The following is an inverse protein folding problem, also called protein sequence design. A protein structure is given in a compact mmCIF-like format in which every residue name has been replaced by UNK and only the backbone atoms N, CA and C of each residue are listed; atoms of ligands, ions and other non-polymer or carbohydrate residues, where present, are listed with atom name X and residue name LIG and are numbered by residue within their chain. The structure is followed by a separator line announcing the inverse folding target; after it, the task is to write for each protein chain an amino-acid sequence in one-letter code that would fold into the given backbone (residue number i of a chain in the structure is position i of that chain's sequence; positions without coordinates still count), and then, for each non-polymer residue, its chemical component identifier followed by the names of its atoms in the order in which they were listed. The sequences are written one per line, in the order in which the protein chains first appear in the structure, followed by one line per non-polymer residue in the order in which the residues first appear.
data_IF_079713678481
#
_entry.id   IF_079713678481
#
_cell.length_a   1.000
_cell.length_b   1.000
_cell.length_c   1.000
_cell.angle_alpha   90.00
_cell.angle_beta   90.00
_cell.angle_gamma   90.00
#
_symmetry.space_group_name_H-M   'P 1'
#
loop_
_entity.id
_entity.type
_entity.pdbx_description
1 polymer ?
#
# COMPACT_ATOMS: atom_id res chain seq x y z
N UNK A 1 26.41 6.05 23.25
CA UNK A 1 25.13 5.74 22.84
C UNK A 1 25.26 5.03 22.04
N UNK A 2 25.48 3.71 22.21
CA UNK A 2 25.73 2.62 20.89
C UNK A 2 24.04 2.73 19.66
N UNK A 3 24.93 3.79 18.55
CA UNK A 3 24.05 3.37 17.38
C UNK A 3 24.62 2.47 16.86
N UNK A 4 23.70 1.52 17.15
CA UNK A 4 23.70 0.02 16.57
C UNK A 4 23.19 0.13 14.81
N UNK A 5 24.11 0.74 14.06
CA UNK A 5 23.79 0.57 12.49
C UNK A 5 23.07 0.16 12.12
N UNK A 6 23.38 -1.35 12.34
CA UNK A 6 22.97 -2.70 11.73
C UNK A 6 21.26 -2.99 12.53
N UNK A 7 20.53 -2.78 13.47
CA UNK A 7 19.45 -2.82 13.78
C UNK A 7 18.33 -2.44 12.73
N UNK A 8 17.00 -2.98 12.31
CA UNK A 8 16.27 -2.69 11.47
C UNK A 8 14.86 -2.12 12.07
N UNK A 9 14.45 -1.28 11.49
CA UNK A 9 13.16 -0.81 12.66
C UNK A 9 12.02 -0.89 11.31
N UNK A 10 11.05 -1.29 11.63
CA UNK A 10 9.89 -1.58 11.22
C UNK A 10 8.48 -0.27 11.40
N UNK A 11 8.89 1.17 12.05
CA UNK A 11 8.13 1.97 12.14
C UNK A 11 8.15 2.88 11.06
N UNK A 12 8.80 3.05 9.78
CA UNK A 12 9.49 3.26 8.94
C UNK A 12 9.27 2.57 7.63
N UNK A 13 9.69 3.01 6.26
CA UNK A 13 9.99 2.02 5.05
C UNK A 13 11.30 1.45 5.09
N UNK A 14 11.46 0.11 5.24
CA UNK A 14 12.18 -0.23 4.61
C UNK A 14 13.11 0.23 3.59
N UNK A 15 14.40 0.50 3.93
CA UNK A 15 15.28 0.60 2.83
C UNK A 15 15.51 -0.87 1.74
N UNK A 16 16.07 -0.68 0.51
CA UNK A 16 16.05 -2.01 -0.51
C UNK A 16 17.40 -2.86 0.59
N UNK A 17 18.22 -2.51 0.69
CA UNK A 17 19.15 -3.17 1.51
C UNK A 17 18.50 -3.92 2.65
N UNK A 18 17.81 -3.20 3.52
CA UNK A 18 16.91 -3.65 4.76
C UNK A 18 16.21 -4.88 4.50
N UNK A 19 15.60 -4.89 3.11
CA UNK A 19 14.62 -5.88 2.35
C UNK A 19 15.52 -7.07 1.82
N UNK A 20 16.76 -7.09 1.41
CA UNK A 20 17.96 -8.23 0.83
C UNK A 20 18.44 -8.76 2.22
N UNK A 21 18.96 -7.66 3.04
CA UNK A 21 19.20 -8.42 4.60
C UNK A 21 18.36 -9.58 5.05
N UNK A 22 17.20 -9.23 5.35
CA UNK A 22 16.32 -10.06 5.90
C UNK A 22 15.96 -11.19 4.70
N UNK A 23 15.85 -10.98 3.52
CA UNK A 23 16.08 -11.98 2.84
C UNK A 23 17.02 -12.81 2.86
N UNK A 24 18.18 -12.74 2.88
CA UNK A 24 19.27 -13.58 3.10
C UNK A 24 19.28 -14.36 4.85
N UNK A 25 18.89 -12.96 5.36
CA UNK A 25 19.16 -13.91 6.72
C UNK A 25 17.75 -15.19 7.07
N UNK A 26 16.68 -14.84 6.35
CA UNK A 26 15.62 -16.20 6.24
C UNK A 26 16.05 -17.38 5.29
N UNK A 27 16.86 -17.29 3.98
CA UNK A 27 17.33 -18.31 3.97
C UNK A 27 18.25 -18.85 4.33
N UNK A 28 18.96 -18.61 5.24
CA UNK A 28 20.25 -19.09 5.84
C UNK A 28 20.27 -19.53 6.98
N UNK A 29 19.41 -18.88 8.15
CA UNK A 29 19.21 -19.47 9.15
C UNK A 29 17.78 -19.56 9.87
N UNK A 30 16.65 -19.13 8.70
CA UNK A 30 15.85 -19.56 9.40
C UNK A 30 14.98 -20.80 8.76
N UNK A 31 15.27 -21.01 7.17
CA UNK A 31 14.72 -21.99 6.82
C UNK A 31 15.30 -23.09 6.49
N UNK A 32 14.88 -24.71 6.75
CA UNK A 32 15.51 -25.76 6.56
C UNK A 32 16.58 -25.40 5.30
N UNK A 33 17.94 -26.29 5.74
CA UNK A 33 18.50 -26.25 4.60
C UNK A 33 18.38 -26.77 3.41
N UNK A 34 17.60 -27.50 3.32
CA UNK A 34 16.18 -27.96 1.76
C UNK A 34 15.67 -27.39 1.17
N UNK A 35 15.05 -26.21 1.87
CA UNK A 35 14.21 -25.26 1.38
C UNK A 35 14.66 -24.01 0.49
N UNK A 36 14.98 -24.06 -1.30
CA UNK A 36 14.70 -22.77 -1.87
C UNK A 36 14.05 -21.70 -1.60
N UNK A 37 14.20 -20.24 -1.35
CA UNK A 37 13.11 -19.38 -0.74
C UNK A 37 13.07 -18.47 -2.56
N UNK A 38 12.50 -17.96 -3.17
CA UNK A 38 12.33 -17.61 -4.19
C UNK A 38 11.96 -15.54 -3.42
N UNK A 39 12.52 -15.07 -4.24
CA UNK A 39 12.85 -12.98 -3.70
C UNK A 39 11.13 -12.91 -3.87
N UNK A 40 10.44 -13.77 -4.71
CA UNK A 40 8.71 -13.48 -5.53
C UNK A 40 8.06 -13.52 -4.34
N UNK A 41 8.29 -14.61 -3.33
CA UNK A 41 7.53 -15.25 -2.43
C UNK A 41 7.85 -15.12 -0.59
N UNK A 42 8.98 -14.05 -0.79
CA UNK A 42 9.90 -14.07 0.47
C UNK A 42 8.67 -12.45 1.25
N UNK A 43 8.32 -12.46 2.70
CA UNK A 43 7.53 -11.92 2.83
C UNK A 43 8.21 -11.37 4.36
N UNK A 44 8.21 -10.28 4.83
CA UNK A 44 8.85 -8.96 5.67
C UNK A 44 7.76 -9.76 6.65
N UNK A 45 7.54 -10.48 7.96
CA UNK A 45 7.17 -9.93 9.19
C UNK A 45 8.03 -9.15 10.84
N UNK A 46 7.45 -9.10 11.21
CA UNK A 46 7.42 -8.27 12.24
C UNK A 46 8.52 -9.05 13.34
N UNK A 47 7.97 -10.20 13.47
CA UNK A 47 9.12 -11.20 14.01
C UNK A 47 10.00 -11.59 13.32
N UNK A 48 10.38 -11.87 12.36
CA UNK A 48 11.56 -11.87 11.03
C UNK A 48 12.25 -11.03 11.91
N UNK A 49 11.82 -10.17 11.66
CA UNK A 49 13.27 -8.38 12.14
C UNK A 49 13.63 -8.36 13.49
N UNK A 50 12.42 -8.98 14.59
CA UNK A 50 12.83 -9.05 15.47
C UNK A 50 14.38 -9.86 16.08
N UNK A 51 13.61 -11.28 15.19
CA UNK A 51 15.21 -11.88 15.11
C UNK A 51 16.17 -11.70 14.72
N UNK A 52 16.23 -11.55 13.42
CA UNK A 52 17.57 -10.49 12.87
C UNK A 52 17.89 -9.66 13.68
N UNK A 53 17.19 -8.45 14.12
CA UNK A 53 17.95 -7.95 15.45
C UNK A 53 18.15 -8.46 16.78
N UNK A 54 17.78 -9.29 17.15
CA UNK A 54 18.23 -9.94 18.18
C UNK A 54 19.61 -10.91 17.69
N UNK A 55 19.83 -11.90 16.77
CA UNK A 55 21.18 -12.55 16.13
C UNK A 55 21.87 -11.19 15.81
N UNK A 56 21.86 -10.16 14.91
CA UNK A 56 23.40 -9.38 14.59
C UNK A 56 23.41 -8.22 15.54
N UNK A 57 22.92 -8.38 17.00
CA UNK A 57 23.70 -8.20 18.15
C UNK A 57 25.18 -9.12 18.65
N UNK A 58 25.17 -10.40 18.47
CA UNK A 58 26.41 -10.92 18.92
C UNK A 58 27.21 -11.17 17.25
N UNK A 59 28.75 -10.96 17.99
CA UNK A 59 29.76 -10.75 17.39
C UNK A 59 30.05 -11.92 16.22
N UNK A 60 29.34 -13.40 16.78
CA UNK A 60 30.02 -14.50 16.12
C UNK A 60 29.04 -14.68 14.43
N UNK A 61 27.53 -14.84 15.32
CA UNK A 61 26.61 -14.44 14.18
C UNK A 61 27.21 -13.21 13.25
N UNK A 62 26.92 -12.02 13.03
CA UNK A 62 27.52 -11.08 12.70
C UNK A 62 28.70 -10.87 11.84
N UNK A 63 29.60 -11.49 12.30
CA UNK A 63 30.98 -12.05 11.40
C UNK A 63 30.79 -13.23 10.71
N UNK A 64 29.70 -13.83 10.90
CA UNK A 64 29.27 -14.67 9.63
C UNK A 64 28.64 -14.76 8.67
N UNK A 65 27.34 -13.58 9.53
CA UNK A 65 26.32 -13.16 8.31
C UNK A 65 27.02 -12.28 7.25
N UNK A 66 28.51 -11.58 7.69
CA UNK A 66 29.58 -11.31 6.67
C UNK A 66 29.93 -11.73 5.45
N UNK A 67 30.13 -12.88 6.04
CA UNK A 67 30.87 -13.93 5.13
C UNK A 67 29.48 -14.68 3.86
N UNK A 68 28.26 -15.20 4.59
CA UNK A 68 26.70 -15.18 3.16
C UNK A 68 26.93 -13.55 2.73
N UNK A 69 26.81 -12.28 3.20
CA UNK A 69 26.82 -11.62 2.10
C UNK A 69 27.67 -11.57 1.04
N UNK A 70 28.89 -11.90 1.41
CA UNK A 70 30.46 -11.46 0.48
C UNK A 70 29.59 -12.78 -0.36
N UNK A 71 29.45 -14.00 0.09
CA UNK A 71 29.12 -15.34 -1.00
C UNK A 71 27.93 -14.98 -1.74
N UNK A 72 26.73 -14.43 -1.23
CA UNK A 72 25.62 -13.85 -1.83
C UNK A 72 25.58 -12.31 -3.04
N UNK A 73 26.93 -11.83 -3.16
CA UNK A 73 27.48 -10.55 -3.53
C UNK A 73 26.30 -10.33 -5.17
N UNK A 74 26.15 -11.37 -5.94
CA UNK A 74 25.38 -11.01 -7.28
C UNK A 74 24.16 -11.11 -7.19
N UNK A 75 23.86 -11.76 -5.97
CA UNK A 75 22.03 -11.89 -5.66
C UNK A 75 21.76 -10.58 -5.31
N UNK A 76 22.61 -9.95 -4.42
CA UNK A 76 22.41 -8.21 -3.97
C UNK A 76 22.38 -7.93 -5.12
N UNK A 77 23.87 -7.59 -5.93
CA UNK A 77 23.29 -6.58 -6.91
C UNK A 77 22.20 -6.61 -7.46
N UNK A 78 21.47 -8.05 -8.08
CA UNK A 78 20.53 -8.37 -9.13
C UNK A 78 19.50 -7.93 -8.22
N UNK A 79 19.21 -7.91 -7.05
CA UNK A 79 18.26 -7.30 -6.58
C UNK A 79 18.01 -5.79 -6.08
N UNK A 80 19.44 -5.30 -5.47
CA UNK A 80 19.25 -3.72 -5.83
C UNK A 80 18.77 -3.16 -7.35
N UNK A 81 19.58 -3.47 -8.43
CA UNK A 81 18.85 -2.99 -9.60
C UNK A 81 17.40 -3.34 -9.85
N UNK A 82 16.82 -4.75 -9.45
CA UNK A 82 15.51 -4.15 -9.31
C UNK A 82 14.76 -3.37 -8.45
N UNK A 83 15.08 -2.76 -7.38
CA UNK A 83 14.81 -2.31 -6.76
C UNK A 83 14.46 -0.96 -7.32
N UNK A 84 15.81 -1.05 -8.04
CA UNK A 84 16.05 0.99 -8.83
C UNK A 84 15.31 1.05 -10.25
N UNK A 85 14.62 -0.18 -10.80
CA UNK A 85 14.04 -0.31 -11.88
C UNK A 85 12.53 -0.26 -12.01
N UNK A 86 12.13 -1.47 -10.84
CA UNK A 86 10.92 -2.26 -10.46
C UNK A 86 10.77 -2.20 -8.98
N UNK A 87 10.33 -0.47 -8.07
CA UNK A 87 10.72 -1.05 -6.94
C UNK A 87 9.49 -1.85 -6.17
N UNK A 88 8.21 -1.56 -7.11
CA UNK A 88 6.84 -2.05 -6.64
C UNK A 88 7.25 -3.51 -6.83
N UNK A 89 7.76 -4.84 -7.57
CA UNK A 89 7.91 -5.92 -7.38
C UNK A 89 9.24 -6.47 -6.39
N UNK A 90 9.81 -5.34 -6.02
CA UNK A 90 10.86 -5.51 -4.64
C UNK A 90 10.78 -5.01 -3.52
N UNK A 91 9.65 -4.59 -3.25
CA UNK A 91 9.52 -3.82 -1.94
C UNK A 91 8.26 -4.45 -1.47
N UNK A 92 8.34 -4.94 0.26
CA UNK A 92 8.19 -5.88 0.74
C UNK A 92 6.84 -4.92 1.90
N UNK A 93 5.54 -4.83 2.27
CA UNK A 93 5.48 -4.82 3.34
C UNK A 93 5.51 -5.35 4.59
N UNK A 94 6.23 -4.85 5.69
CA UNK A 94 5.94 -5.25 6.91
C UNK A 94 4.96 -5.81 7.57
N UNK A 95 4.58 -7.32 7.51
CA UNK A 95 3.53 -8.18 8.24
C UNK A 95 3.18 -8.21 9.87
N UNK A 96 2.53 -7.05 10.33
CA UNK A 96 2.23 -7.26 11.86
C UNK A 96 1.95 -8.51 12.40
N UNK A 97 2.20 -8.92 13.55
CA UNK A 97 1.61 -10.37 13.90
C UNK A 97 0.17 -10.15 14.91
N UNK A 98 -0.20 -8.42 14.90
CA UNK A 98 -1.77 -8.71 15.65
C UNK A 98 -2.69 -9.54 15.36
N UNK A 99 -2.89 -9.90 14.56
CA UNK A 99 -3.91 -11.03 14.17
C UNK A 99 -2.86 -12.45 12.99
N UNK A 100 -3.59 -13.33 13.27
CA UNK A 100 -3.80 -14.78 12.02
C UNK A 100 -4.33 -13.89 10.81
N UNK A 101 -3.19 -14.10 10.19
CA UNK A 101 -3.94 -14.07 8.53
C UNK A 101 -3.74 -14.72 7.70
N UNK A 102 -4.69 -15.49 6.96
CA UNK A 102 -4.51 -16.54 5.75
C UNK A 102 -3.40 -15.77 4.78
N UNK A 103 -3.23 -17.14 3.83
CA UNK A 103 -2.37 -16.92 2.44
C UNK A 103 -3.43 -15.78 1.93
N UNK A 104 -4.78 -16.13 1.84
CA UNK A 104 -5.39 -14.82 0.73
C UNK A 104 -5.59 -13.26 1.48
N UNK A 105 -5.33 -13.19 2.68
CA UNK A 105 -4.95 -11.52 3.22
C UNK A 105 -3.75 -11.47 3.05
N UNK A 106 -2.76 -12.55 3.07
CA UNK A 106 -1.70 -11.52 2.84
C UNK A 106 -1.41 -12.03 1.58
N UNK A 107 -1.38 -12.38 0.59
CA UNK A 107 -1.72 -11.66 -0.95
C UNK A 107 -2.25 -10.59 -1.60
N UNK A 108 -3.36 -9.97 -0.06
CA UNK A 108 -3.87 -8.60 -0.97
C UNK A 108 -3.36 -7.78 -0.11
N UNK A 109 -2.71 -8.14 0.94
CA UNK A 109 -2.11 -6.80 1.69
C UNK A 109 -0.75 -6.84 0.61
N UNK A 110 0.28 -7.15 0.06
CA UNK A 110 1.32 -7.61 -1.02
C UNK A 110 0.99 -6.60 -2.14
N UNK A 111 -0.46 -7.50 -2.76
CA UNK A 111 -1.03 -6.40 -4.11
C UNK A 111 -0.69 -5.08 -3.26
N UNK A 112 -1.31 -4.97 -2.51
CA UNK A 112 -1.81 -3.51 -2.13
C UNK A 112 -0.83 -2.44 -1.95
N UNK A 113 0.44 -2.89 -1.11
CA UNK A 113 1.55 -2.27 -1.37
C UNK A 113 2.14 -2.56 -2.46
N UNK A 114 2.31 -3.20 -3.41
CA UNK A 114 2.67 -3.18 -5.17
C UNK A 114 2.35 -1.99 -5.57
N UNK A 115 1.06 -2.11 -5.65
CA UNK A 115 0.64 -0.16 -5.95
C UNK A 115 0.43 0.71 -5.35
N UNK A 116 0.73 0.70 -4.19
CA UNK A 116 1.54 1.89 -3.28
C UNK A 116 2.40 2.54 -3.51
N UNK A 117 3.49 1.61 -4.13
CA UNK A 117 5.11 1.65 -4.49
C UNK A 117 5.05 2.28 -6.13
N UNK A 118 3.93 1.61 -6.93
CA UNK A 118 4.04 1.85 -8.06
C UNK A 118 3.83 3.30 -7.87
N UNK A 119 2.22 3.58 -7.68
CA UNK A 119 2.10 5.01 -7.81
C UNK A 119 2.64 6.21 -7.14
N UNK A 120 3.79 5.81 -5.85
CA UNK A 120 4.54 6.71 -5.15
C UNK A 120 5.84 6.81 -6.31
N UNK A 121 5.93 5.86 -7.10
CA UNK A 121 7.49 5.87 -7.95
C UNK A 121 6.84 6.65 -9.40
N UNK A 122 5.54 6.86 -9.30
CA UNK A 122 5.03 7.48 -11.02
C UNK A 122 5.21 8.81 -10.39
N UNK A 123 4.69 9.17 -9.09
CA UNK A 123 5.08 10.42 -8.99
C UNK A 123 6.55 11.08 -8.66
N UNK A 124 7.06 10.51 -8.24
CA UNK A 124 8.63 10.45 -8.28
C UNK A 124 9.37 10.95 -9.54
N UNK A 125 9.24 9.68 -10.52
CA UNK A 125 8.94 10.18 -12.21
C UNK A 125 8.71 12.05 -12.47
N UNK A 126 7.65 12.45 -11.71
CA UNK A 126 7.66 13.52 -12.19
C UNK A 126 8.56 14.51 -11.43
N UNK A 127 9.05 14.22 -10.38
CA UNK A 127 10.00 15.07 -9.42
C UNK A 127 8.90 15.47 -8.20
N UNK A 128 7.96 14.70 -7.55
CA UNK A 128 6.92 14.85 -6.78
C UNK A 128 6.87 13.50 -5.72
N UNK A 129 7.30 14.12 -4.53
CA UNK A 129 7.10 13.47 -3.33
C UNK A 129 5.87 13.97 -2.24
N UNK A 130 4.78 12.69 -2.63
CA UNK A 130 3.60 12.76 -2.17
C UNK A 130 3.68 12.47 -0.29
N UNK A 131 4.74 12.03 0.21
CA UNK A 131 4.88 11.58 1.51
C UNK A 131 4.17 11.22 1.96
N UNK A 132 3.93 9.44 1.75
CA UNK A 132 3.67 8.64 1.70
C UNK A 132 3.61 8.06 3.60
N UNK A 133 2.74 8.06 4.68
CA UNK A 133 2.87 7.58 5.54
C UNK A 133 2.71 6.20 6.08
N UNK A 134 4.20 5.28 7.04
CA UNK A 134 4.16 3.80 6.96
C UNK A 134 4.40 3.85 8.22
N UNK A 135 3.49 4.66 9.32
CA UNK A 135 3.30 4.13 11.04
C UNK A 135 1.60 4.31 10.77
N UNK A 136 1.52 3.34 11.90
CA UNK A 136 -0.54 3.40 11.82
C UNK A 136 -0.86 4.79 12.50
N UNK A 137 -0.16 5.42 13.46
CA UNK A 137 -0.30 7.28 13.63
C UNK A 137 -0.49 7.79 13.13
N UNK A 138 0.36 7.93 11.28
CA UNK A 138 0.02 9.08 10.35
C UNK A 138 -0.95 8.35 10.09
N UNK A 139 -1.13 6.94 9.27
CA UNK A 139 -2.39 6.32 8.63
C UNK A 139 -3.63 6.93 9.21
N UNK A 140 -3.75 7.03 10.29
CA UNK A 140 -4.87 7.11 10.94
C UNK A 140 -5.58 7.95 11.30
N UNK A 141 -4.77 9.06 11.52
CA UNK A 141 -5.15 10.53 12.07
C UNK A 141 -4.95 11.31 10.86
N UNK A 142 -4.19 11.16 9.96
CA UNK A 142 -3.59 12.40 9.19
C UNK A 142 -4.57 11.77 7.43
N UNK A 143 -4.67 10.74 7.23
CA UNK A 143 -4.95 9.97 5.45
C UNK A 143 -3.77 9.13 5.20
N UNK A 144 -3.59 8.70 4.10
CA UNK A 144 -2.53 7.60 3.34
C UNK A 144 -1.52 8.64 3.05
N UNK A 145 -1.25 9.54 2.68
CA UNK A 145 -0.40 10.81 2.87
C UNK A 145 -0.52 12.53 2.80
N UNK A 146 0.93 12.75 2.72
CA UNK A 146 0.80 14.24 3.23
C UNK A 146 0.29 15.01 1.94
N UNK A 147 -0.05 14.27 0.65
CA UNK A 147 -0.63 15.15 -0.49
C UNK A 147 -2.29 15.13 -0.39
N UNK A 148 -2.49 14.06 0.35
CA UNK A 148 -4.16 14.63 0.50
C UNK A 148 -4.32 13.20 -0.63
N UNK A 149 -4.09 12.19 -1.17
CA UNK A 149 -4.04 10.95 -2.07
C UNK A 149 -4.73 9.79 -1.22
N UNK A 150 -5.35 9.30 -1.24
CA UNK A 150 -5.79 7.86 -0.64
C UNK A 150 -5.93 6.73 -2.46
N UNK A 151 -4.84 5.64 -2.17
CA UNK A 151 -4.48 4.76 -3.15
C UNK A 151 -4.86 3.57 -2.51
N UNK A 152 -6.12 2.77 -3.12
CA UNK A 152 -6.68 1.64 -3.36
C UNK A 152 -6.56 0.87 -4.59
N UNK A 153 -6.21 -0.40 -4.01
CA UNK A 153 -5.79 -1.15 -5.33
C UNK A 153 -7.22 -2.22 -4.94
N UNK A 154 -8.17 -2.12 -6.01
CA UNK A 154 -8.57 -2.74 -6.63
C UNK A 154 -8.81 -3.87 -7.78
N UNK A 155 -8.49 -4.94 -7.19
CA UNK A 155 -8.53 -5.89 -8.13
C UNK A 155 -10.17 -6.19 -8.85
N UNK A 156 -10.92 -6.05 -8.61
CA UNK A 156 -12.28 -6.55 -8.72
C UNK A 156 -12.81 -5.17 -10.26
N UNK A 157 -12.20 -4.27 -10.07
CA UNK A 157 -12.03 -3.11 -11.05
C UNK A 157 -11.47 -3.61 -12.24
N UNK A 158 -10.55 -4.23 -12.37
CA UNK A 158 -10.13 -5.44 -13.62
C UNK A 158 -10.79 -6.34 -14.29
N UNK A 159 -11.49 -7.02 -12.78
CA UNK A 159 -12.36 -8.20 -13.75
C UNK A 159 -14.07 -7.37 -14.26
N UNK A 160 -14.03 -6.27 -13.74
CA UNK A 160 -15.77 -6.11 -13.58
C UNK A 160 -16.03 -4.56 -14.57
N UNK A 161 -15.14 -3.85 -14.87
CA UNK A 161 -14.64 -2.38 -14.93
C UNK A 161 -15.89 -1.84 -14.38
N UNK A 162 -15.99 -2.07 -13.22
CA UNK A 162 -16.41 -1.20 -12.29
C UNK A 162 -15.93 -0.81 -11.14
N UNK A 163 -15.69 0.22 -10.70
CA UNK A 163 -15.07 1.00 -8.90
C UNK A 163 -15.85 0.92 -8.06
N UNK A 164 -16.24 0.35 -6.75
CA UNK A 164 -16.55 0.23 -5.51
C UNK A 164 -15.99 1.99 -5.00
N UNK A 165 -16.63 2.34 -4.84
CA UNK A 165 -16.64 3.75 -3.65
C UNK A 165 -17.18 3.25 -2.64
N UNK A 166 -16.67 3.12 -1.07
CA UNK A 166 -17.07 3.10 -0.07
C UNK A 166 -17.53 4.41 0.54
N UNK A 167 -18.56 4.27 1.56
CA UNK A 167 -18.64 5.38 2.21
C UNK A 167 -19.16 5.29 3.86
N UNK A 168 -19.26 4.38 3.96
CA UNK A 168 -19.46 3.67 5.43
C UNK A 168 -18.92 2.53 5.79
N UNK A 169 -18.35 1.99 6.83
CA UNK A 169 -18.78 0.52 7.70
C UNK A 169 -18.60 0.35 8.26
N UNK A 170 -18.45 -1.46 8.90
CA UNK A 170 -19.08 -1.80 10.25
C UNK A 170 -18.17 -2.89 10.61
N UNK A 171 -17.70 -2.88 11.96
CA UNK A 171 -17.15 -3.97 12.71
C UNK A 171 -17.26 -5.41 11.94
N UNK A 172 -18.54 -6.13 11.84
CA UNK A 172 -18.89 -6.91 11.81
C UNK A 172 -20.34 -7.31 11.38
N UNK A 173 -21.48 -7.77 10.45
CA UNK A 173 -22.32 -7.90 9.87
C UNK A 173 -23.57 -8.07 11.17
N UNK A 174 -23.20 -8.28 12.77
CA UNK A 174 -24.59 -8.31 13.24
C UNK A 174 -23.92 -6.74 14.44
N UNK A 175 -23.04 -5.86 13.94
CA UNK A 175 -22.62 -4.60 14.52
C UNK A 175 -23.73 -3.63 13.89
N UNK A 176 -24.74 -2.82 14.62
CA UNK A 176 -25.53 -1.98 14.13
C UNK A 176 -25.44 -1.16 13.46
N UNK A 177 -24.14 0.20 14.07
CA UNK A 177 -23.76 0.44 14.16
C UNK A 177 -22.63 1.12 12.85
N UNK A 178 -23.32 1.91 11.83
CA UNK A 178 -22.54 2.27 10.47
C UNK A 178 -21.27 3.51 11.44
N UNK A 179 -20.02 3.26 10.68
CA UNK A 179 -18.89 4.46 10.84
C UNK A 179 -18.60 4.97 9.44
N UNK A 180 -18.17 6.37 9.74
CA UNK A 180 -17.90 6.76 8.17
C UNK A 180 -16.66 6.25 8.03
N UNK A 181 -16.86 5.89 6.52
CA UNK A 181 -15.36 5.17 5.54
C UNK A 181 -15.40 5.32 4.15
N UNK A 182 -14.00 5.63 3.81
CA UNK A 182 -13.54 5.93 2.58
C UNK A 182 -14.16 7.54 2.18
N UNK A 183 -15.08 7.58 1.15
CA UNK A 183 -15.43 9.31 1.16
C UNK A 183 -15.64 10.26 2.05
N UNK A 184 -16.06 9.29 3.39
CA UNK A 184 -16.92 10.13 4.24
C UNK A 184 -15.79 10.27 5.40
N UNK A 185 -14.59 9.69 5.21
CA UNK A 185 -13.23 10.02 6.35
C UNK A 185 -13.03 11.36 6.04
N UNK A 186 -13.28 11.78 7.68
CA UNK A 186 -12.69 13.23 7.83
C UNK A 186 -11.05 13.37 8.42
N UNK A 187 -10.41 12.91 7.24
CA UNK A 187 -9.07 13.11 6.88
C UNK A 187 -8.55 14.37 6.27
N UNK A 188 -7.32 14.46 5.58
CA UNK A 188 -6.51 15.26 4.52
C UNK A 188 -7.08 14.50 3.30
N UNK A 189 -7.67 13.80 2.90
CA UNK A 189 -8.20 12.97 1.39
C UNK A 189 -8.76 14.05 0.66
N UNK A 190 -8.14 14.23 -0.76
CA UNK A 190 -8.88 14.92 -1.53
C UNK A 190 -8.48 14.38 -2.72
N UNK A 191 -8.35 13.31 -3.35
CA UNK A 191 -8.06 12.48 -4.40
C UNK A 191 -8.01 11.00 -3.56
N UNK A 192 -8.99 10.13 -4.94
CA UNK A 192 -8.48 8.88 -4.62
C UNK A 192 -8.07 8.46 -6.05
N UNK A 193 -6.66 7.64 -5.73
CA UNK A 193 -6.19 7.03 -6.49
C UNK A 193 -6.13 5.22 -6.74
N UNK A 194 -7.21 4.73 -7.34
CA UNK A 194 -8.02 3.61 -7.56
C UNK A 194 -8.17 2.59 -8.95
N UNK A 195 -7.87 1.28 -8.15
CA UNK A 195 -7.53 0.32 -9.25
C UNK A 195 -6.27 -0.69 -9.12
N UNK A 196 -5.54 -0.85 -10.60
CA UNK A 196 -4.40 -1.61 -10.77
C UNK A 196 -3.11 -0.75 -11.74
N UNK A 197 -2.34 -1.50 -11.48
CA UNK A 197 -0.92 -0.77 -12.35
C UNK A 197 -1.59 -0.72 -13.70
N UNK A 198 -2.28 -1.94 -14.29
CA UNK A 198 -2.62 -1.61 -16.02
C UNK A 198 -3.76 -0.81 -15.85
N UNK A 199 -4.42 -0.63 -15.16
CA UNK A 199 -5.53 1.13 -15.16
C UNK A 199 -6.14 0.92 -13.74
N UNK A 200 -5.66 2.52 -13.56
CA UNK A 200 -6.26 2.83 -12.18
C UNK A 200 -7.21 4.60 -12.83
N UNK A 201 -7.74 4.49 -11.88
CA UNK A 201 -9.00 6.44 -12.01
C UNK A 201 -7.96 7.07 -11.17
N UNK A 202 -8.08 8.89 -11.31
CA UNK A 202 -7.63 9.39 -10.24
C UNK A 202 -8.85 10.54 -10.25
N UNK A 203 -9.73 10.58 -8.82
CA UNK A 203 -10.82 10.98 -8.92
C UNK A 203 -10.79 11.62 -7.48
N UNK A 204 -11.52 12.94 -7.91
CA UNK A 204 -11.84 13.93 -6.62
C UNK A 204 -12.33 13.24 -5.70
N UNK A 205 -12.24 13.29 -4.44
CA UNK A 205 -13.28 13.12 -3.35
C UNK A 205 -14.52 14.08 -3.36
N UNK A 206 -14.34 15.50 -3.64
CA UNK A 206 -15.69 16.50 -3.54
C UNK A 206 -16.27 15.67 -4.98
N UNK A 207 -16.05 15.34 -6.09
CA UNK A 207 -16.62 15.20 -7.11
C UNK A 207 -17.64 13.65 -6.96
N UNK A 208 -16.86 12.91 -6.22
CA UNK A 208 -17.58 11.18 -5.52
C UNK A 208 -18.61 11.67 -4.48
N UNK A 209 -18.23 12.60 -3.34
CA UNK A 209 -19.55 13.30 -2.64
C UNK A 209 -20.69 14.00 -3.26
N UNK A 210 -20.69 14.83 -4.48
CA UNK A 210 -21.57 15.55 -5.24
C UNK A 210 -21.99 14.00 -6.07
N UNK A 211 -21.80 12.97 -6.51
CA UNK A 211 -21.86 11.96 -7.43
C UNK A 211 -22.76 10.92 -6.13
N UNK A 212 -22.58 11.41 -4.79
CA UNK A 212 -23.09 10.20 -3.76
C UNK A 212 -24.43 11.20 -3.29
N UNK A 213 -24.51 12.20 -3.31
CA UNK A 213 -25.67 13.23 -2.82
C UNK A 213 -26.94 13.00 -4.45
N UNK A 214 -26.17 13.25 -5.30
CA UNK A 214 -26.73 13.04 -6.91
C UNK A 214 -27.73 11.33 -6.68
N UNK A 215 -27.10 10.39 -6.50
CA UNK A 215 -27.88 8.94 -6.58
C UNK A 215 -28.31 8.88 -4.81
N UNK A 216 -27.93 9.33 -4.03
CA UNK A 216 -29.25 9.13 -3.19
C UNK A 216 -30.45 10.48 -2.96
N UNK A 217 -30.74 11.36 -3.94
CA UNK A 217 -31.73 11.99 -4.45
C UNK A 217 -32.60 11.98 -5.76
N UNK A 218 -31.93 11.27 -6.33
CA UNK A 218 -32.34 11.27 -7.61
C UNK A 218 -32.78 9.44 -8.08
N UNK A 219 -33.67 9.23 -8.90
CA UNK A 219 -34.61 7.89 -9.61
C UNK A 219 -33.03 7.28 -9.93
N UNK A 220 -31.61 7.26 -10.09
CA UNK A 220 -30.71 6.58 -10.21
C UNK A 220 -29.64 7.54 -11.70
N UNK A 221 -28.50 7.82 -11.27
CA UNK A 221 -27.69 8.11 -11.63
C UNK A 221 -26.72 6.80 -13.06
N UNK A 222 -26.73 7.55 -14.15
CA UNK A 222 -26.45 6.76 -15.41
C UNK A 222 -25.24 5.98 -15.16
N UNK A 223 -24.98 4.77 -15.30
CA UNK A 223 -23.53 4.36 -14.86
C UNK A 223 -23.27 4.13 -13.51
N UNK A 224 -24.17 4.18 -12.58
CA UNK A 224 -23.64 4.16 -11.34
C UNK A 224 -25.20 3.38 -10.30
N UNK A 225 -24.84 3.18 -9.01
CA UNK A 225 -25.99 2.27 -8.30
C UNK A 225 -25.56 2.28 -6.98
N UNK A 226 -26.51 2.42 -5.97
CA UNK A 226 -25.94 2.13 -4.25
C UNK A 226 -25.86 0.69 -4.30
N UNK A 227 -24.93 0.10 -3.21
CA UNK A 227 -24.72 -1.01 -3.38
C UNK A 227 -24.57 -1.47 -1.73
N UNK A 228 -24.66 -2.68 -1.18
CA UNK A 228 -23.71 -3.07 0.16
C UNK A 228 -22.96 -3.89 -0.40
N UNK A 229 -21.82 -4.37 0.42
CA UNK A 229 -20.82 -5.60 0.30
C UNK A 229 -21.66 -6.73 0.72
N UNK A 230 -21.33 -7.52 -0.44
CA UNK A 230 -21.82 -9.11 0.19
C UNK A 230 -21.80 -9.40 1.58
N UNK A 231 -21.00 -9.14 2.29
CA UNK A 231 -21.01 -9.46 3.97
C UNK A 231 -21.60 -8.56 4.75
N UNK A 232 -22.54 -7.32 4.42
CA UNK A 232 -23.03 -6.31 5.03
C UNK A 232 -21.80 -5.94 6.08
N UNK A 233 -21.22 -5.67 5.62
CA UNK A 233 -19.80 -4.77 6.24
C UNK A 233 -19.71 -3.46 6.13
N UNK A 234 -19.87 -3.37 4.60
CA UNK A 234 -19.28 -2.12 3.43
C UNK A 234 -20.73 -1.50 2.86
N UNK A 235 -20.94 -0.49 3.17
CA UNK A 235 -22.07 0.29 2.19
C UNK A 235 -21.24 1.25 1.37
N UNK A 236 -21.19 1.05 -0.21
CA UNK A 236 -20.91 2.02 -1.45
C UNK A 236 -21.72 2.06 -2.35
N UNK A 237 -21.25 2.81 -3.52
CA UNK A 237 -22.03 2.68 -4.89
C UNK A 237 -20.79 2.61 -5.74
N UNK A 238 -21.71 1.86 -6.94
CA UNK A 238 -20.54 1.08 -8.01
C UNK A 238 -20.65 2.50 -9.27
N UNK A 239 -19.19 2.83 -9.61
CA UNK A 239 -19.13 3.34 -10.84
C UNK A 239 -19.20 2.85 -11.63
N UNK A 240 -19.57 2.51 -13.00
CA UNK A 240 -18.88 2.08 -14.42
C UNK A 240 -17.79 2.77 -14.94
N UNK A 241 -16.92 1.63 -15.30
CA UNK A 241 -15.59 2.27 -16.28
C UNK A 241 -15.90 3.67 -17.10
N UNK A 242 -16.88 3.20 -18.07
CA UNK A 242 -17.36 4.87 -18.59
C UNK A 242 -17.48 6.19 -17.62
N UNK A 243 -18.44 6.03 -16.52
CA UNK A 243 -18.36 7.07 -15.79
C UNK A 243 -17.05 7.74 -15.10
N UNK A 244 -16.48 6.51 -14.69
CA UNK A 244 -14.92 6.46 -13.91
C UNK A 244 -13.84 7.15 -14.79
N UNK A 245 -13.78 6.39 -16.35
CA UNK A 245 -13.16 7.58 -17.39
C UNK A 245 -13.63 8.62 -17.68
N UNK A 246 -14.76 9.24 -17.60
CA UNK A 246 -15.44 11.00 -17.68
C UNK A 246 -15.27 11.64 -16.51
N UNK A 247 -15.18 11.06 -15.04
CA UNK A 247 -14.54 11.54 -13.77
C UNK A 247 -12.89 11.97 -13.69
N UNK A 248 -12.63 10.79 -14.53
CA UNK A 248 -10.85 10.29 -13.81
C UNK A 248 -10.18 11.86 -14.63
N UNK A 249 -9.28 12.37 -13.03
CA UNK A 249 -7.85 13.25 -13.95
C UNK A 249 -7.10 11.97 -14.74
N UNK A 250 -6.08 13.45 -15.66
CA UNK A 250 -4.81 12.58 -15.72
C UNK A 250 -3.73 12.91 -15.05
N UNK A 251 -2.67 12.40 -14.75
CA UNK A 251 -1.68 12.89 -14.28
C UNK A 251 -1.19 14.08 -14.23
N UNK A 252 -1.25 14.92 -14.69
CA UNK A 252 -0.69 16.13 -15.54
C UNK A 252 -1.58 16.68 -14.73
N UNK A 253 -2.91 17.08 -14.42
CA UNK A 253 -4.21 17.80 -14.19
C UNK A 253 -3.93 17.47 -12.67
N UNK A 254 -3.67 16.30 -12.11
CA UNK A 254 -3.66 15.77 -10.52
C UNK A 254 -2.23 16.74 -10.04
N UNK A 255 -1.33 16.51 -10.93
CA UNK A 255 -0.12 17.34 -10.90
C UNK A 255 -0.11 18.81 -10.75
N UNK A 256 -1.10 19.38 -11.84
CA UNK A 256 -0.92 21.11 -11.73
C UNK A 256 -1.82 21.22 -10.27
N UNK A 257 -3.18 20.15 -9.95
CA UNK A 257 -4.08 20.68 -8.65
C UNK A 257 -3.11 20.96 -7.44
N UNK A 258 -2.00 19.84 -7.23
CA UNK A 258 -1.34 19.53 -5.94
C UNK A 258 -0.53 20.88 -5.77
N UNK A 259 0.48 21.52 -7.15
CA UNK A 259 1.15 22.56 -7.41
C UNK A 259 0.79 24.03 -7.12
N UNK A 260 -0.88 24.10 -7.52
CA UNK A 260 -1.58 25.28 -7.27
C UNK A 260 -2.26 25.25 -5.72
N UNK A 261 -1.91 24.37 -5.01
CA UNK A 261 -2.47 24.34 -3.64
C UNK A 261 -0.98 24.85 -2.91
N UNK A 262 0.48 24.56 -3.07
CA UNK A 262 1.54 25.12 -2.51
C UNK A 262 1.69 26.89 -2.33
N UNK A 263 1.24 27.02 -3.66
CA UNK A 263 1.54 28.52 -4.06
C UNK A 263 0.25 29.27 -3.58
N UNK A 264 -0.85 29.04 -2.76
CA UNK A 264 -1.23 29.58 -1.83
C UNK A 264 -1.49 29.86 -0.06
N UNK A 265 0.32 29.73 0.22
CA UNK A 265 0.30 29.75 1.36
C UNK A 265 1.00 31.41 1.95
#
# INVERSE_FOLDING_TARGET
MNNNKDEIKYDRKLTPREHILLYLYECNYILDQNRELKYSEFIITNDLIKKYNYDIKNNYFRTDFIKVLKENLEIIKSLLAGFDTEPWEYSKPVIWNDRKKNGYFIKNLLLSHQFEVFIDHKFLEFGVDIGLFYNEEGQYSKGECEAGIEIKYDMKSKETGNLYIEYAEKLNSHNKDWVNSGIFKNDNTRYFLIGTKELFWILRKRDLLDLYEELNQSRGVSGCRMVKAKRDTSLGFIISKEKANKMSLTFEELLGELKGVNTMC
#
